data_IF_191529744786
#
_entry.id   IF_191529744786
#
_cell.length_a   1.000
_cell.length_b   1.000
_cell.length_c   1.000
_cell.angle_alpha   90.00
_cell.angle_beta   90.00
_cell.angle_gamma   90.00
#
_symmetry.space_group_name_H-M   'P 1'
#
loop_
_entity.id
_entity.type
_entity.pdbx_description
1 polymer ?
#
# COMPACT_ATOMS: atom_id res chain seq x y z
N UNK A 1 -29.83 -9.19 9.22
CA UNK A 1 -28.60 -8.98 9.42
C UNK A 1 -28.02 -7.43 10.57
N UNK A 2 -27.74 -7.48 11.36
CA UNK A 2 -27.74 -5.87 12.11
C UNK A 2 -26.62 -4.71 11.60
N UNK A 3 -26.67 -3.76 11.06
CA UNK A 3 -25.09 -2.99 10.79
C UNK A 3 -24.04 -3.15 10.82
N UNK A 4 -24.11 -3.93 12.59
CA UNK A 4 -22.54 -4.11 13.35
C UNK A 4 -22.23 -5.93 12.76
N UNK A 5 -22.95 -6.31 12.18
CA UNK A 5 -22.39 -7.40 11.59
C UNK A 5 -22.36 -8.04 10.21
N UNK A 6 -22.91 -6.98 9.76
CA UNK A 6 -22.38 -6.65 8.13
C UNK A 6 -21.14 -5.94 7.87
N UNK A 7 -20.79 -4.88 8.51
CA UNK A 7 -19.21 -4.73 9.57
C UNK A 7 -18.11 -5.42 9.30
N UNK A 8 -18.76 -6.30 10.36
CA UNK A 8 -18.38 -7.66 10.63
C UNK A 8 -17.64 -8.48 9.80
N UNK A 9 -18.49 -9.01 9.39
CA UNK A 9 -18.30 -9.69 7.84
C UNK A 9 -17.55 -8.70 6.88
N UNK A 10 -17.52 -7.83 6.05
CA UNK A 10 -16.77 -6.90 5.27
C UNK A 10 -15.37 -6.95 5.66
N UNK A 11 -15.51 -7.08 7.23
CA UNK A 11 -14.04 -6.97 7.87
C UNK A 11 -13.53 -8.09 7.97
N UNK A 12 -14.17 -9.72 8.25
CA UNK A 12 -13.64 -10.91 8.01
C UNK A 12 -13.30 -11.01 6.38
N UNK A 13 -13.77 -10.71 5.56
CA UNK A 13 -13.40 -10.74 3.50
C UNK A 13 -11.87 -9.82 4.04
N UNK A 14 -11.54 -8.65 4.72
CA UNK A 14 -10.61 -7.80 3.92
C UNK A 14 -9.56 -8.85 4.83
N UNK A 15 -9.59 -9.51 5.32
CA UNK A 15 -8.11 -10.26 6.29
C UNK A 15 -8.28 -11.62 5.57
N UNK A 16 -9.33 -11.89 4.84
CA UNK A 16 -8.65 -13.22 3.94
C UNK A 16 -8.37 -12.94 2.69
N UNK A 17 -7.98 -12.06 2.81
CA UNK A 17 -7.11 -11.10 1.17
C UNK A 17 -5.67 -11.56 0.99
N UNK A 18 -5.16 -11.86 -0.18
CA UNK A 18 -3.50 -12.34 -0.03
C UNK A 18 -2.73 -11.50 0.29
N UNK A 19 -1.83 -11.35 1.12
CA UNK A 19 -0.96 -10.85 1.60
C UNK A 19 -0.02 -10.17 0.72
N UNK A 20 0.60 -9.06 0.37
CA UNK A 20 1.83 -8.56 -0.69
C UNK A 20 2.60 -9.89 -0.58
N UNK A 21 3.33 -10.33 0.67
CA UNK A 21 3.80 -11.30 1.13
C UNK A 21 3.71 -12.83 0.23
N UNK A 22 2.84 -13.10 0.47
CA UNK A 22 2.02 -14.36 -0.70
C UNK A 22 2.21 -14.34 -1.94
N UNK A 23 1.78 -13.18 -2.64
CA UNK A 23 1.58 -12.50 -3.86
C UNK A 23 3.21 -12.52 -4.45
N UNK A 24 4.22 -12.04 -3.40
CA UNK A 24 5.51 -12.25 -4.11
C UNK A 24 6.12 -13.21 -3.71
N UNK A 25 5.94 -14.10 -3.05
CA UNK A 25 6.20 -15.88 -2.68
C UNK A 25 5.95 -16.60 -3.87
N UNK A 26 4.64 -16.33 -4.51
CA UNK A 26 4.17 -17.04 -5.27
C UNK A 26 4.93 -16.92 -6.90
N UNK A 27 5.21 -15.28 -6.77
CA UNK A 27 5.90 -14.80 -7.98
C UNK A 27 7.35 -15.20 -8.25
N UNK A 28 8.02 -15.63 -6.85
CA UNK A 28 9.41 -15.89 -6.72
C UNK A 28 9.73 -17.22 -7.18
N UNK A 29 8.90 -17.91 -6.81
CA UNK A 29 8.24 -19.55 -7.61
C UNK A 29 8.23 -19.56 -9.14
N UNK A 30 7.55 -19.03 -9.40
CA UNK A 30 7.28 -18.77 -10.65
C UNK A 30 8.16 -17.96 -11.48
N UNK A 31 8.83 -16.74 -11.56
CA UNK A 31 9.58 -15.68 -12.44
C UNK A 31 10.66 -15.59 -11.96
N UNK A 32 10.98 -15.91 -10.83
CA UNK A 32 12.56 -15.58 -10.44
C UNK A 32 13.02 -14.11 -10.55
N UNK A 33 12.52 -13.53 -10.13
CA UNK A 33 12.55 -11.94 -10.63
C UNK A 33 14.10 -11.26 -9.62
N UNK A 34 14.39 -10.27 -10.16
CA UNK A 34 15.64 -9.60 -9.54
C UNK A 34 14.85 -8.51 -8.54
N UNK A 35 15.03 -8.87 -7.31
CA UNK A 35 13.99 -8.06 -6.36
C UNK A 35 14.61 -6.79 -6.00
N UNK A 36 15.84 -7.05 -5.62
CA UNK A 36 17.17 -5.78 -5.76
C UNK A 36 16.25 -4.36 -6.88
N UNK A 37 16.50 -5.03 -7.82
CA UNK A 37 15.93 -3.87 -8.56
C UNK A 37 14.46 -3.30 -8.59
N UNK A 38 13.76 -3.92 -7.50
CA UNK A 38 12.20 -3.39 -7.51
C UNK A 38 12.65 -2.69 -5.72
N UNK A 39 13.36 -2.63 -4.97
CA UNK A 39 13.42 -1.90 -3.99
C UNK A 39 13.93 -0.33 -4.23
N UNK A 40 12.77 0.37 -3.56
CA UNK A 40 12.71 1.96 -4.03
C UNK A 40 12.68 3.07 -2.80
N UNK A 41 13.32 3.81 -2.30
CA UNK A 41 13.66 4.32 -1.15
C UNK A 41 11.79 4.89 -1.05
N UNK A 42 11.33 4.41 -0.27
CA UNK A 42 9.97 4.87 0.42
C UNK A 42 9.97 5.56 1.92
N UNK A 43 9.09 6.58 1.77
CA UNK A 43 8.97 7.32 3.09
C UNK A 43 7.68 7.73 3.25
N UNK A 44 6.93 8.15 4.37
CA UNK A 44 5.82 7.94 4.20
C UNK A 44 4.47 9.17 3.98
N UNK A 45 3.83 9.48 3.60
CA UNK A 45 3.27 10.72 2.88
C UNK A 45 2.95 11.64 4.46
N UNK A 46 3.39 12.60 4.06
CA UNK A 46 3.69 14.34 5.11
C UNK A 46 2.03 14.33 5.34
N UNK A 47 1.48 13.82 6.09
CA UNK A 47 -0.32 14.03 6.20
C UNK A 47 -0.67 14.20 7.57
N UNK A 48 -1.44 14.95 7.81
CA UNK A 48 -2.95 14.80 9.28
C UNK A 48 -3.72 14.00 8.59
N UNK A 49 -4.09 13.69 7.49
CA UNK A 49 -5.15 12.90 7.29
C UNK A 49 -4.68 11.32 7.33
N UNK A 50 -5.66 11.34 8.71
CA UNK A 50 -5.84 9.34 8.95
C UNK A 50 -6.06 8.54 7.30
N UNK A 51 -6.59 8.96 7.02
CA UNK A 51 -7.58 8.14 5.43
C UNK A 51 -5.73 7.86 4.53
N UNK A 52 -5.35 9.05 4.13
CA UNK A 52 -4.11 9.21 3.72
C UNK A 52 -3.07 8.62 4.35
N UNK A 53 -2.71 8.91 5.77
CA UNK A 53 -2.14 7.96 6.24
C UNK A 53 -1.91 6.61 6.34
N UNK A 54 -2.95 5.55 6.44
CA UNK A 54 -3.43 4.34 6.41
C UNK A 54 -3.47 3.93 4.89
N UNK A 55 -3.87 4.49 4.06
CA UNK A 55 -3.28 4.06 2.50
C UNK A 55 -1.46 4.13 2.75
N UNK A 56 -1.01 4.95 2.73
CA UNK A 56 0.51 5.03 3.03
C UNK A 56 1.31 3.48 4.00
N UNK A 57 0.71 3.33 5.20
CA UNK A 57 0.54 2.48 5.75
C UNK A 57 0.40 0.57 4.89
N UNK A 58 -0.36 1.08 4.14
CA UNK A 58 -0.30 -0.59 3.04
C UNK A 58 0.55 -0.81 2.28
N UNK A 59 0.72 1.09 1.53
CA UNK A 59 2.10 0.71 0.29
C UNK A 59 3.43 0.53 1.28
N UNK A 60 3.97 1.07 2.31
CA UNK A 60 5.27 0.87 3.03
C UNK A 60 5.05 -0.89 3.28
N UNK A 61 3.52 -1.11 3.75
CA UNK A 61 4.26 -2.99 3.99
C UNK A 61 4.46 -3.62 2.90
N UNK A 62 3.59 -3.60 1.60
CA UNK A 62 3.97 -3.89 0.59
C UNK A 62 5.49 -3.90 0.25
N UNK A 63 6.33 -2.81 0.10
CA UNK A 63 7.39 -2.29 0.35
C UNK A 63 8.40 -2.84 1.21
N UNK A 64 8.28 -3.34 2.12
CA UNK A 64 8.35 -4.33 3.44
C UNK A 64 9.08 -5.20 3.13
N UNK A 65 7.70 -6.41 2.09
CA UNK A 65 8.42 -7.27 1.74
C UNK A 65 8.99 -7.56 0.48
N UNK A 66 8.80 -6.52 -0.67
CA UNK A 66 10.15 -6.01 -1.63
C UNK A 66 11.52 -6.30 -0.76
N UNK A 67 11.26 -5.29 0.14
CA UNK A 67 13.07 -5.39 0.97
C UNK A 67 13.45 -6.74 1.57
N UNK A 68 12.26 -7.38 2.02
CA UNK A 68 12.36 -8.82 2.13
C UNK A 68 13.00 -9.90 1.21
N UNK A 69 12.13 -9.56 0.48
CA UNK A 69 12.39 -10.47 -0.50
C UNK A 69 13.91 -10.13 -1.65
N UNK A 70 14.51 -8.88 -1.09
CA UNK A 70 15.67 -8.16 -1.93
C UNK A 70 16.76 -8.47 -0.91
N UNK A 71 16.65 -8.96 0.58
CA UNK A 71 17.57 -9.36 1.58
C UNK A 71 18.07 -8.22 1.68
N UNK A 72 17.20 -6.88 1.36
CA UNK A 72 18.13 -5.63 1.79
C UNK A 72 17.62 -5.41 3.63
N UNK A 73 18.57 -5.27 4.56
CA UNK A 73 18.21 -5.60 5.73
C UNK A 73 18.14 -3.71 6.08
N UNK A 74 18.94 -2.96 5.47
CA UNK A 74 18.88 -1.75 5.87
C UNK A 74 17.54 -0.73 5.39
N UNK A 75 17.03 -1.20 4.45
CA UNK A 75 15.55 -0.67 3.95
C UNK A 75 14.68 -1.33 4.37
N UNK A 76 14.35 -2.55 4.97
CA UNK A 76 13.37 -2.90 5.91
C UNK A 76 13.53 -2.30 7.17
N UNK A 77 14.77 -2.09 7.80
CA UNK A 77 14.83 -1.02 8.88
C UNK A 77 14.25 0.27 8.51
N UNK A 78 14.36 0.85 7.84
CA UNK A 78 13.66 2.06 6.95
C UNK A 78 11.94 2.45 6.96
N UNK A 79 11.86 1.39 6.18
CA UNK A 79 10.13 1.25 5.83
C UNK A 79 9.59 1.12 7.55
N UNK A 80 10.34 0.51 8.45
CA UNK A 80 10.17 -0.06 9.60
C UNK A 80 9.73 1.08 10.53
N UNK A 81 10.65 2.06 10.54
CA UNK A 81 10.81 3.30 11.18
C UNK A 81 9.40 4.19 10.46
N UNK A 82 9.12 4.11 9.54
CA UNK A 82 8.31 4.78 9.02
C UNK A 82 6.87 4.64 8.75
N UNK A 83 6.94 3.23 8.87
CA UNK A 83 5.44 2.72 9.41
C UNK A 83 5.66 3.14 10.87
N UNK A 84 6.38 2.82 11.82
CA UNK A 84 6.18 2.87 12.96
C UNK A 84 5.61 4.38 13.68
N UNK A 85 6.51 5.34 12.15
CA UNK A 85 6.22 7.00 12.75
C UNK A 85 4.40 7.22 12.42
N UNK A 86 3.91 6.50 11.11
CA UNK A 86 2.58 6.84 10.97
C UNK A 86 1.75 5.59 12.03
N UNK A 87 2.10 4.81 12.72
CA UNK A 87 1.42 3.86 13.71
C UNK A 87 0.96 5.21 14.54
N UNK A 88 2.08 5.69 15.00
CA UNK A 88 1.84 6.92 16.00
C UNK A 88 1.50 7.81 16.34
N UNK A 89 1.08 8.20 14.64
CA UNK A 89 0.36 9.50 14.32
C UNK A 89 -1.31 8.94 14.41
N UNK A 90 -1.45 7.47 14.05
CA UNK A 90 -3.10 7.07 13.97
C UNK A 90 -3.17 6.56 15.56
N UNK A 91 -2.18 6.89 16.54
CA UNK A 91 -2.39 6.43 17.84
C UNK A 91 -2.72 4.70 17.98
N UNK A 92 -1.97 3.74 16.98
CA UNK A 92 -1.80 2.51 17.31
C UNK A 92 -0.49 2.11 17.53
N UNK A 93 0.61 3.28 18.08
CA UNK A 93 2.42 3.01 17.85
C UNK A 93 2.56 1.88 19.25
N UNK A 94 1.78 2.13 20.32
CA UNK A 94 1.88 1.51 21.38
C UNK A 94 2.12 0.05 21.40
N UNK A 95 1.62 -1.17 20.60
CA UNK A 95 1.34 -2.44 20.54
C UNK A 95 2.57 -2.81 19.35
N UNK A 96 2.72 -2.09 18.65
CA UNK A 96 3.99 -2.29 17.42
C UNK A 96 5.62 -2.07 17.99
N UNK A 97 6.04 -1.18 19.01
CA UNK A 97 6.91 -1.14 19.36
C UNK A 97 8.09 -2.12 19.72
N UNK A 98 7.70 -3.49 20.11
CA UNK A 98 8.08 -5.00 19.80
C UNK A 98 8.34 -5.40 19.06
N UNK A 99 7.65 -5.04 18.11
CA UNK A 99 7.44 -5.88 17.17
C UNK A 99 8.69 -4.88 15.65
N UNK A 100 8.77 -3.81 16.04
CA UNK A 100 9.89 -2.99 15.30
C UNK A 100 11.32 -3.60 15.86
N UNK A 101 11.48 -3.59 17.12
CA UNK A 101 12.86 -4.03 17.95
C UNK A 101 12.93 -5.98 16.86
N UNK A 102 12.04 -7.14 17.14
CA UNK A 102 11.75 -7.61 16.78
C UNK A 102 12.65 -7.93 14.63
N UNK A 103 12.14 -6.55 14.11
CA UNK A 103 12.23 -6.55 12.91
C UNK A 103 13.84 -6.48 12.58
N UNK A 104 14.10 -5.12 13.21
CA UNK A 104 15.76 -4.87 13.10
C UNK A 104 15.98 -6.06 13.86
N UNK A 105 16.27 -6.56 14.58
CA UNK A 105 16.87 -7.53 15.05
C UNK A 105 17.15 -8.66 14.57
N UNK A 106 15.92 -9.54 13.83
CA UNK A 106 16.10 -10.09 12.27
C UNK A 106 16.65 -9.82 11.15
N UNK A 107 16.44 -8.35 10.89
CA UNK A 107 17.47 -8.12 9.45
C UNK A 107 18.52 -7.79 9.50
N UNK A 108 18.86 -7.55 11.05
CA UNK A 108 20.40 -7.82 11.61
C UNK A 108 21.07 -8.67 11.64
N UNK A 109 20.87 -9.85 11.70
CA UNK A 109 21.03 -11.63 11.64
C UNK A 109 20.83 -11.89 10.75
N UNK A 110 20.52 -11.12 9.30
CA UNK A 110 20.26 -12.02 8.12
C UNK A 110 19.07 -12.98 8.11
N UNK A 111 18.33 -13.18 9.48
CA UNK A 111 17.14 -13.79 9.48
C UNK A 111 16.01 -14.15 8.43
N UNK A 112 16.12 -13.93 7.08
CA UNK A 112 14.62 -13.28 6.12
C UNK A 112 13.95 -14.27 6.48
N UNK A 113 13.62 -15.43 6.46
CA UNK A 113 12.45 -16.49 7.06
C UNK A 113 11.72 -15.80 8.17
N UNK A 114 12.57 -15.72 9.20
CA UNK A 114 11.67 -15.23 10.51
C UNK A 114 11.26 -13.74 10.44
N UNK A 115 12.13 -12.95 9.49
CA UNK A 115 11.99 -11.48 9.19
C UNK A 115 10.37 -11.55 8.40
N UNK A 116 10.13 -12.12 7.55
CA UNK A 116 9.26 -12.44 6.59
C UNK A 116 8.30 -12.61 7.44
N UNK A 117 8.34 -13.35 8.44
CA UNK A 117 7.10 -14.32 9.23
C UNK A 117 6.63 -13.14 10.28
N UNK A 118 7.66 -12.20 10.65
CA UNK A 118 7.42 -11.45 11.75
C UNK A 118 6.60 -10.24 10.94
N UNK A 119 6.98 -9.96 9.77
CA UNK A 119 6.28 -8.77 8.52
C UNK A 119 5.02 -9.23 8.86
N UNK A 120 4.54 -10.40 8.43
CA UNK A 120 3.02 -10.52 8.28
C UNK A 120 2.20 -10.67 9.99
N UNK A 121 2.69 -10.87 10.69
CA UNK A 121 2.33 -10.90 12.13
C UNK A 121 2.35 -9.17 13.03
N UNK A 122 3.19 -8.47 12.25
CA UNK A 122 3.22 -7.32 12.46
C UNK A 122 2.31 -6.70 11.55
N UNK A 123 1.48 -6.62 10.32
CA UNK A 123 0.62 -6.25 9.61
C UNK A 123 -1.01 -6.23 10.31
N UNK A 124 -0.67 -8.16 10.64
CA UNK A 124 -1.96 -8.62 10.99
C UNK A 124 -2.00 -7.59 12.33
N UNK A 125 -0.99 -7.41 13.30
CA UNK A 125 -1.31 -6.41 14.23
C UNK A 125 -1.88 -5.06 14.45
N UNK A 126 -1.32 -4.46 13.10
CA UNK A 126 -1.67 -3.00 12.96
C UNK A 126 -3.31 -3.28 12.64
N UNK A 127 -3.52 -4.38 11.95
CA UNK A 127 -4.98 -4.07 11.65
C UNK A 127 -6.23 -4.76 12.51
N UNK A 128 -5.63 -5.23 13.21
CA UNK A 128 -6.26 -6.07 14.81
C UNK A 128 -6.37 -4.24 15.94
N UNK A 129 -5.25 -3.79 15.84
CA UNK A 129 -5.24 -2.70 16.53
C UNK A 129 -6.22 -1.69 15.90
N UNK A 130 -5.99 -1.19 14.43
CA UNK A 130 -7.44 -0.42 13.94
C UNK A 130 -8.69 -1.17 14.48
N UNK A 131 -9.15 -2.19 14.48
CA UNK A 131 -10.22 -2.96 14.52
C UNK A 131 -10.81 -2.83 16.14
N UNK A 132 -9.60 -3.04 16.77
CA UNK A 132 -10.06 -2.49 18.40
C UNK A 132 -10.27 -1.11 19.03
N UNK A 133 -10.04 -0.36 17.89
CA UNK A 133 -9.92 1.46 18.09
C UNK A 133 -11.80 1.63 17.29
N UNK A 134 -12.41 0.47 16.54
CA UNK A 134 -12.94 0.81 16.18
C UNK A 134 -12.96 1.72 14.31
N UNK A 135 -12.01 1.54 13.73
CA UNK A 135 -11.15 2.03 12.62
C UNK A 135 -11.47 0.94 11.48
N UNK A 136 -12.42 0.78 11.27
CA UNK A 136 -12.53 -0.32 10.28
C UNK A 136 -12.32 -0.02 8.76
N UNK A 137 -12.54 1.41 8.49
CA UNK A 137 -12.30 2.06 7.40
C UNK A 137 -10.66 2.31 7.19
N UNK A 138 -9.95 2.25 8.19
CA UNK A 138 -8.38 2.47 8.02
C UNK A 138 -7.94 1.27 7.70
N UNK A 139 -8.38 -0.13 8.27
CA UNK A 139 -8.52 -1.57 7.65
C UNK A 139 -8.69 -1.49 6.34
N UNK A 140 -9.47 -0.83 5.82
CA UNK A 140 -10.28 -1.64 4.19
C UNK A 140 -8.86 -0.32 3.39
N UNK A 141 -8.54 0.77 3.70
CA UNK A 141 -7.82 1.57 2.84
C UNK A 141 -6.36 1.07 3.24
N UNK A 142 -5.87 0.28 4.33
CA UNK A 142 -4.43 -0.23 4.49
C UNK A 142 -4.60 -1.25 3.74
N UNK A 143 -6.03 -2.14 3.59
CA UNK A 143 -5.54 -3.28 2.73
C UNK A 143 -6.09 -3.32 1.33
N UNK A 144 -6.59 -2.30 0.64
CA UNK A 144 -6.55 -1.59 -0.44
C UNK A 144 -5.26 -1.10 -0.88
N UNK A 145 -4.93 -0.30 -0.31
CA UNK A 145 -3.02 0.37 -0.59
C UNK A 145 -2.14 -0.75 -0.72
N UNK A 146 -2.40 -1.50 -0.07
CA UNK A 146 -1.15 -2.54 0.15
C UNK A 146 -1.24 -3.78 -1.17
N UNK A 147 -2.63 -4.21 -1.41
CA UNK A 147 -3.16 -5.29 -2.28
C UNK A 147 -2.61 -4.26 -3.87
N UNK A 148 -2.86 -3.19 -3.98
CA UNK A 148 -2.84 -2.38 -5.21
C UNK A 148 -1.22 -1.74 -5.23
N UNK A 149 -0.15 -1.66 -4.70
CA UNK A 149 0.64 -1.95 -4.34
C UNK A 149 1.51 -3.17 -4.98
N UNK A 150 1.02 -4.19 -4.35
CA UNK A 150 1.09 -5.71 -4.65
C UNK A 150 0.61 -5.44 -6.22
N UNK A 151 -0.14 -5.59 -6.93
CA UNK A 151 -0.27 -5.24 -8.13
C UNK A 151 0.69 -4.87 -9.18
N UNK A 152 1.03 -3.85 -8.70
CA UNK A 152 2.11 -2.54 -9.27
C UNK A 152 3.10 -3.37 -9.88
N UNK A 153 3.46 -3.97 -8.39
CA UNK A 153 5.14 -4.83 -7.97
C UNK A 153 4.97 -5.93 -9.31
N UNK A 154 3.86 -6.69 -8.75
CA UNK A 154 3.38 -7.84 -9.64
C UNK A 154 3.32 -7.66 -11.23
N UNK A 155 2.78 -6.81 -11.92
CA UNK A 155 2.74 -6.86 -12.96
C UNK A 155 3.82 -6.14 -13.61
N UNK A 156 4.72 -5.54 -12.91
CA UNK A 156 6.02 -5.42 -13.18
C UNK A 156 7.42 -6.85 -13.51
N UNK A 157 7.08 -7.07 -12.36
CA UNK A 157 7.94 -8.40 -12.71
C UNK A 157 7.13 -9.78 -14.03
N UNK A 158 5.79 -9.48 -14.02
CA UNK A 158 5.30 -10.01 -14.48
C UNK A 158 5.77 -9.61 -16.40
N UNK A 159 5.84 -8.53 -16.26
CA UNK A 159 5.87 -7.43 -18.07
C UNK A 159 7.59 -8.15 -18.10
N UNK A 160 8.66 -8.22 -16.87
CA UNK A 160 9.82 -8.50 -17.20
C UNK A 160 10.23 -9.84 -17.74
N UNK A 161 9.33 -10.63 -17.28
CA UNK A 161 9.39 -12.20 -17.94
C UNK A 161 8.40 -12.20 -19.51
N UNK A 162 9.23 -12.87 -20.43
CA UNK A 162 8.46 -12.92 -21.94
C UNK A 162 7.51 -13.76 -21.86
N UNK A 163 7.50 -14.80 -20.93
CA UNK A 163 6.46 -15.98 -20.80
C UNK A 163 5.37 -15.49 -19.80
N UNK A 164 5.29 -14.81 -19.32
CA UNK A 164 4.19 -13.85 -18.56
C UNK A 164 3.99 -14.98 -18.01
N UNK A 165 4.73 -15.96 -17.08
CA UNK A 165 4.40 -16.77 -16.19
C UNK A 165 3.75 -17.01 -14.76
N UNK A 166 3.87 -15.70 -14.76
CA UNK A 166 3.45 -15.03 -12.70
C UNK A 166 1.46 -14.67 -13.56
N UNK A 167 1.34 -14.32 -14.67
CA UNK A 167 -0.10 -14.25 -14.40
C UNK A 167 -1.50 -14.52 -13.94
N UNK A 168 -1.32 -15.88 -14.07
CA UNK A 168 -2.15 -16.49 -13.04
C UNK A 168 -2.16 -16.26 -11.63
N UNK A 169 -1.58 -15.45 -10.71
CA UNK A 169 -1.43 -15.29 -9.51
C UNK A 169 -1.89 -14.49 -9.54
N UNK A 170 -2.06 -13.60 -10.51
CA UNK A 170 -2.86 -11.58 -10.23
C UNK A 170 -4.07 -11.82 -10.84
N UNK A 171 -4.46 -12.83 -11.76
CA UNK A 171 -5.51 -13.11 -12.80
C UNK A 171 -7.18 -13.07 -11.38
N UNK A 172 -6.57 -12.12 -10.69
CA UNK A 172 -8.35 -12.50 -9.87
C UNK A 172 -8.74 -11.09 -9.48
N UNK A 173 -9.31 -10.78 -10.65
CA UNK A 173 -10.79 -9.42 -10.76
C UNK A 173 -11.32 -9.38 -9.62
N UNK A 174 -11.91 -9.90 -9.03
CA UNK A 174 -12.95 -10.03 -7.73
C UNK A 174 -12.54 -9.58 -6.57
N UNK A 175 -11.25 -9.30 -6.49
CA UNK A 175 -10.16 -9.04 -5.29
C UNK A 175 -10.47 -7.34 -5.67
N UNK A 176 -10.11 -6.93 -6.59
CA UNK A 176 -10.11 -5.82 -6.89
C UNK A 176 -11.97 -4.71 -6.95
N UNK A 177 -12.92 -5.80 -7.62
CA UNK A 177 -14.11 -5.42 -7.28
C UNK A 177 -14.15 -5.17 -6.12
N UNK A 178 -14.35 -6.24 -5.32
CA UNK A 178 -14.32 -6.10 -3.71
C UNK A 178 -13.79 -5.05 -3.06
N UNK A 179 -13.07 -4.56 -3.35
CA UNK A 179 -11.85 -3.54 -2.35
C UNK A 179 -12.77 -1.84 -2.85
N UNK A 180 -12.73 -2.44 -4.01
CA UNK A 180 -13.81 -0.92 -5.12
C UNK A 180 -15.14 -0.28 -4.39
N UNK A 181 -16.10 -2.12 -3.89
CA UNK A 181 -16.96 -1.73 -3.14
C UNK A 181 -17.28 -1.19 -1.72
N UNK A 182 -16.05 -2.16 -1.14
CA UNK A 182 -15.75 -1.53 0.53
C UNK A 182 -15.44 -0.28 0.48
N UNK A 183 -14.80 0.41 -0.32
CA UNK A 183 -14.35 1.55 -0.09
C UNK A 183 -15.38 2.94 -0.76
N UNK A 184 -16.08 2.21 -1.67
CA UNK A 184 -17.57 3.07 -2.04
C UNK A 184 -18.31 3.36 -0.26
N UNK A 185 -18.72 1.87 0.12
CA UNK A 185 -19.71 1.80 1.51
C UNK A 185 -18.86 2.79 2.45
N UNK A 186 -17.94 2.82 2.35
CA UNK A 186 -16.71 3.87 3.55
C UNK A 186 -17.84 5.44 3.92
N UNK A 187 -17.81 5.67 5.43
CA UNK A 187 -18.51 6.92 5.65
C UNK A 187 -18.04 8.15 4.89
N UNK A 188 -18.62 9.03 4.39
CA UNK A 188 -18.02 10.56 3.75
C UNK A 188 -17.14 11.36 4.55
N UNK A 189 -17.55 11.28 5.91
CA UNK A 189 -16.32 11.64 6.94
C UNK A 189 -14.49 10.79 6.72
N UNK A 190 -14.86 9.97 6.21
CA UNK A 190 -13.59 9.34 6.05
C UNK A 190 -13.09 9.79 4.81
N UNK A 191 -13.69 9.81 3.65
CA UNK A 191 -13.72 9.82 2.54
C UNK A 191 -12.56 11.17 2.42
N UNK A 192 -11.93 11.12 1.30
CA UNK A 192 -10.87 11.96 1.16
C UNK A 192 -11.62 13.02 -0.06
N UNK A 193 -11.85 13.85 -0.17
CA UNK A 193 -11.56 14.80 -1.72
C UNK A 193 -10.54 14.27 -2.81
N UNK A 194 -11.42 13.57 -3.41
CA UNK A 194 -10.81 13.08 -4.92
C UNK A 194 -10.30 11.43 -4.85
N UNK A 195 -9.06 11.43 -3.59
CA UNK A 195 -8.60 9.88 -3.16
C UNK A 195 -9.15 9.47 -3.43
N UNK A 196 -10.24 9.05 -2.77
CA UNK A 196 -11.10 7.77 -2.84
C UNK A 196 -11.70 7.57 -4.24
N UNK A 197 -11.83 8.67 -5.04
CA UNK A 197 -12.51 8.43 -5.98
C UNK A 197 -11.68 8.18 -6.99
N UNK A 198 -10.48 8.60 -7.03
CA UNK A 198 -9.79 7.81 -7.55
C UNK A 198 -9.26 6.81 -7.89
N UNK A 199 -8.66 6.01 -6.07
CA UNK A 199 -8.39 5.12 -5.87
C UNK A 199 -10.05 3.80 -6.26
N UNK A 200 -11.02 4.31 -6.22
CA UNK A 200 -12.07 3.49 -6.73
C UNK A 200 -11.69 3.36 -8.41
N UNK A 201 -11.86 4.74 -8.78
CA UNK A 201 -11.84 4.03 -10.44
C UNK A 201 -10.48 3.36 -10.85
N UNK A 202 -9.39 3.52 -10.20
CA UNK A 202 -8.37 2.58 -10.75
C UNK A 202 -8.56 1.08 -10.41
N UNK A 203 -8.87 0.72 -8.99
CA UNK A 203 -9.64 -0.36 -8.58
C UNK A 203 -10.54 -0.94 -9.48
N UNK A 204 -11.69 -0.37 -10.13
CA UNK A 204 -12.43 -1.11 -11.25
C UNK A 204 -11.87 -0.64 -12.69
N UNK A 205 -10.90 -0.33 -13.19
CA UNK A 205 -9.90 -0.18 -13.83
C UNK A 205 -9.39 -1.51 -14.11
N UNK A 206 -8.32 -1.81 -13.32
CA UNK A 206 -7.65 -3.22 -12.94
C UNK A 206 -8.59 -4.04 -12.75
N UNK A 207 -9.84 -4.03 -12.10
CA UNK A 207 -10.61 -5.27 -12.54
C UNK A 207 -10.98 -5.86 -13.60
N UNK A 208 -11.37 -4.46 -14.34
CA UNK A 208 -11.85 -4.78 -15.78
C UNK A 208 -10.64 -5.30 -16.81
N UNK A 209 -9.57 -4.47 -16.53
CA UNK A 209 -8.15 -5.46 -17.63
C UNK A 209 -8.10 -6.82 -16.99
N UNK A 210 -8.25 -7.36 -15.95
CA UNK A 210 -8.17 -8.69 -15.24
C UNK A 210 -9.06 -9.17 -16.25
N UNK A 211 -10.38 -8.51 -16.27
CA UNK A 211 -11.66 -9.32 -16.62
C UNK A 211 -11.30 -9.74 -17.76
N UNK A 212 -10.97 -8.57 -18.59
CA UNK A 212 -11.12 -8.77 -20.51
C UNK A 212 -9.72 -8.82 -20.45
N UNK A 213 -8.90 -9.33 -20.03
CA UNK A 213 -7.84 -9.94 -20.33
C UNK A 213 -7.98 -11.08 -21.68
N UNK A 214 -7.43 -10.95 -22.45
CA UNK A 214 -7.43 -12.34 -23.58
C UNK A 214 -6.33 -13.42 -23.42
N UNK A 215 -6.42 -14.42 -24.05
CA UNK A 215 -5.56 -15.49 -24.07
C UNK A 215 -4.62 -15.76 -25.50
N UNK A 216 -4.07 -14.64 -25.52
CA UNK A 216 -3.01 -14.23 -26.75
C UNK A 216 -2.21 -12.80 -25.53
N UNK A 217 -0.56 -13.61 -26.07
CA UNK A 217 0.40 -13.30 -25.57
C UNK A 217 0.60 -11.65 -25.09
N UNK A 218 0.39 -10.98 -26.75
CA UNK A 218 -0.19 -9.27 -26.83
C UNK A 218 -1.03 -8.87 -25.97
N UNK A 219 -2.41 -9.72 -26.00
CA UNK A 219 -3.63 -8.93 -25.21
C UNK A 219 -3.50 -9.07 -24.07
N UNK A 220 -2.64 -10.09 -23.46
CA UNK A 220 -2.28 -9.96 -22.09
C UNK A 220 -0.87 -9.27 -21.40
N UNK A 221 -0.19 -8.75 -22.22
CA UNK A 221 0.75 -7.84 -22.21
C UNK A 221 0.77 -6.35 -22.05
N UNK A 222 -1.29 -6.00 -23.11
CA UNK A 222 -0.93 -4.79 -22.99
C UNK A 222 -2.53 -4.59 -21.78
N UNK A 223 -3.14 -5.22 -21.48
CA UNK A 223 -3.64 -5.49 -20.34
C UNK A 223 -2.86 -5.35 -19.21
N UNK A 224 -2.02 -6.34 -19.27
CA UNK A 224 -0.58 -6.01 -18.19
C UNK A 224 -0.15 -4.20 -17.82
N UNK A 225 0.13 -4.14 -18.82
CA UNK A 225 0.70 -2.15 -19.01
C UNK A 225 -0.32 -1.39 -18.50
N UNK A 226 -1.40 -1.58 -18.79
CA UNK A 226 -2.45 -0.84 -17.93
C UNK A 226 -2.47 -1.10 -16.59
N UNK A 227 -2.71 -2.13 -16.17
CA UNK A 227 -2.68 -2.19 -15.05
C UNK A 227 -1.82 -1.62 -14.19
N UNK A 228 -0.25 -1.94 -14.77
CA UNK A 228 0.56 -1.14 -14.12
C UNK A 228 0.84 0.24 -14.17
N UNK A 229 0.83 0.51 -14.88
CA UNK A 229 0.56 2.24 -15.40
C UNK A 229 -0.30 2.94 -14.21
N UNK A 230 -1.09 2.41 -13.98
CA UNK A 230 -2.90 2.50 -13.57
C UNK A 230 -2.67 2.50 -12.12
N UNK A 231 -1.67 1.62 -11.40
CA UNK A 231 -1.97 1.19 -10.16
C UNK A 231 -0.50 1.92 -10.03
N UNK A 232 0.70 2.25 -10.60
CA UNK A 232 2.00 2.85 -10.13
C UNK A 232 1.43 4.28 -10.15
N UNK A 233 0.87 4.92 -10.85
CA UNK A 233 0.36 6.39 -10.94
C UNK A 233 -0.41 6.55 -9.68
N UNK A 234 -1.66 5.68 -9.57
CA UNK A 234 -2.55 5.69 -8.14
C UNK A 234 -1.36 5.33 -6.83
N UNK A 235 -0.68 4.76 -6.74
CA UNK A 235 0.74 4.30 -5.87
C UNK A 235 1.28 6.03 -5.41
N UNK A 236 1.84 6.43 -5.87
CA UNK A 236 2.44 7.31 -6.40
C UNK A 236 1.85 8.31 -5.65
N UNK A 237 -0.15 9.29 -6.11
CA UNK A 237 -1.03 10.05 -5.56
C UNK A 237 -0.79 9.51 -4.09
N UNK A 238 -1.27 8.25 -3.56
CA UNK A 238 -1.19 7.88 -1.92
C UNK A 238 -0.08 8.05 -1.29
N UNK A 239 1.22 8.18 -1.73
CA UNK A 239 2.24 8.98 -1.19
C UNK A 239 2.81 10.01 -1.16
N UNK A 240 2.00 10.91 -2.05
CA UNK A 240 2.34 12.13 -2.49
C UNK A 240 2.05 12.91 -0.77
N UNK A 241 3.11 13.73 -0.90
CA UNK A 241 2.84 14.98 -0.03
C UNK A 241 2.40 15.96 -0.18
N UNK A 242 1.06 16.50 -0.07
CA UNK A 242 0.45 17.52 0.00
C UNK A 242 1.70 18.56 -0.54
N UNK A 243 1.57 19.64 -1.69
CA UNK A 243 2.19 20.43 -1.66
C UNK A 243 2.33 21.05 -0.54
N UNK A 244 3.38 22.25 0.30
CA UNK A 244 3.24 23.15 1.54
C UNK A 244 2.41 24.22 0.53
N UNK A 245 1.36 24.90 1.18
CA UNK A 245 1.57 26.27 0.18
C UNK A 245 2.00 27.02 0.39
N UNK A 246 2.91 27.38 -0.94
CA UNK A 246 4.00 28.42 -0.86
C UNK A 246 3.70 29.39 0.33
N UNK A 247 4.35 29.64 1.13
CA UNK A 247 4.01 31.05 1.91
C UNK A 247 4.00 32.36 1.06
N UNK A 248 3.34 32.89 0.44
CA UNK A 248 3.79 34.52 -0.03
C UNK A 248 4.50 35.21 0.81
N UNK A 249 6.32 35.16 0.49
CA UNK A 249 6.78 35.85 1.22
C UNK A 249 6.38 37.57 0.82
N UNK A 250 5.42 37.90 1.45
CA UNK A 250 4.73 39.22 1.51
C UNK A 250 6.43 40.04 1.45
N UNK A 251 7.19 40.23 1.05
CA UNK A 251 8.26 41.42 0.65
C UNK A 251 7.84 42.57 1.09
N UNK A 252 8.00 43.02 2.55
CA UNK A 252 7.10 44.07 3.28
C UNK A 252 8.53 45.16 3.46
N UNK A 253 9.05 45.81 2.46
CA UNK A 253 10.45 46.73 1.81
C UNK A 253 9.05 47.73 3.14
N UNK A 254 10.04 48.28 4.05
CA UNK A 254 9.61 49.50 4.85
C UNK A 254 10.00 50.36 4.18
N UNK A 255 9.29 51.47 3.36
CA UNK A 255 9.78 52.19 2.54
C UNK A 255 10.07 53.61 3.92
N UNK A 256 10.85 53.75 4.17
CA UNK A 256 11.93 55.04 4.78
C UNK A 256 11.20 56.13 4.24
N UNK A 257 10.48 57.40 5.04
CA UNK A 257 9.94 58.22 5.21
C UNK A 257 11.19 59.00 5.42
N UNK A 258 11.61 59.93 4.72
CA UNK A 258 12.39 61.13 4.74
C UNK A 258 11.03 62.16 5.04
N UNK A 259 11.40 63.17 6.29
CA UNK A 259 10.73 64.38 6.11
C UNK A 259 11.88 65.18 5.99
N UNK A 260 11.79 66.03 5.96
CA UNK A 260 12.71 67.53 5.72
C UNK A 260 12.98 68.45 7.55
#
# INVERSE_FOLDING_TARGET
>A
MTASQMQGAVFLDSLSMPSPGEVFSALNKNCHPSWASLVTPSAAPVSTDRSQLALGVGVLAADGYIAVQAQDGQQVKNIGMEIMAVAKSLGIGKNLMSRGNSLIEFAKNSAWDSLADELEVTESEVKRTMVEQKDHALVTLTSAAAWLRGIDVATKIILADDSLRGISVIRQPQMARQLSSQIEELPERIKRDGLDSKLIKCLDSVAVNLETMGNLPEEERLSLQKIHRESALMVGEIMASPALPLRKMETGIPTASSKP
#
